data_IF_354039601320
#
_entry.id   IF_354039601320
#
_cell.length_a   1.000
_cell.length_b   1.000
_cell.length_c   1.000
_cell.angle_alpha   90.00
_cell.angle_beta   90.00
_cell.angle_gamma   90.00
#
_symmetry.space_group_name_H-M   'P 1'
#
loop_
_entity.id
_entity.type
_entity.pdbx_description
1 polymer ?
#
# COMPACT_ATOMS: atom_id res chain seq x y z
N UNK A 1 -19.33 -6.01 16.41
CA UNK A 1 -19.17 -5.00 17.31
C UNK A 1 -17.83 -5.10 16.18
N UNK A 2 -17.52 -4.12 15.20
CA UNK A 2 -16.63 -4.26 14.41
C UNK A 2 -14.83 -4.19 15.27
N UNK A 3 -14.44 -4.97 14.92
CA UNK A 3 -13.00 -5.16 15.60
C UNK A 3 -12.33 -3.79 15.18
N UNK A 4 -11.97 -2.93 16.00
CA UNK A 4 -11.04 -1.55 16.20
C UNK A 4 -9.90 -2.29 15.47
N UNK A 5 -9.80 -1.83 13.99
CA UNK A 5 -8.84 -1.91 13.21
C UNK A 5 -6.99 -1.64 14.13
N UNK A 6 -6.25 -2.49 14.54
CA UNK A 6 -4.92 -1.36 14.93
C UNK A 6 -4.45 -0.94 14.32
N UNK A 7 -3.99 0.64 14.91
CA UNK A 7 -3.23 1.53 14.34
C UNK A 7 -1.62 1.50 14.54
N UNK A 8 -1.32 1.85 13.56
CA UNK A 8 -0.19 2.59 13.74
C UNK A 8 0.23 3.83 13.84
N UNK A 9 0.91 5.03 15.37
CA UNK A 9 1.65 5.71 14.63
C UNK A 9 2.37 6.68 14.46
N UNK A 10 2.09 7.39 13.64
CA UNK A 10 3.15 7.98 12.45
C UNK A 10 4.05 9.18 13.35
N UNK A 11 4.98 9.82 13.13
CA UNK A 11 5.97 10.53 13.34
C UNK A 11 5.54 11.61 13.30
N UNK A 12 4.31 12.36 12.96
CA UNK A 12 3.45 13.14 13.04
C UNK A 12 2.20 13.51 13.74
N UNK A 13 2.38 12.29 14.96
CA UNK A 13 1.49 12.24 15.98
C UNK A 13 -0.31 11.66 15.12
N UNK A 14 -0.22 11.79 13.91
CA UNK A 14 -1.63 10.86 13.50
C UNK A 14 -1.70 9.35 13.54
N UNK A 15 -2.53 8.52 13.52
CA UNK A 15 -2.38 7.21 13.28
C UNK A 15 -3.35 6.77 12.14
N UNK A 16 -2.59 5.96 11.33
CA UNK A 16 -2.83 5.04 10.35
C UNK A 16 -3.16 3.33 10.72
N UNK A 17 -4.49 3.47 10.35
CA UNK A 17 -5.47 1.80 10.23
C UNK A 17 -4.13 1.17 9.31
N UNK A 18 -3.64 0.29 10.34
CA UNK A 18 -2.79 -1.33 9.79
C UNK A 18 -3.58 -2.08 8.57
N UNK A 19 -4.86 -1.86 8.70
CA UNK A 19 -5.54 -2.70 6.94
C UNK A 19 -6.45 -1.62 6.36
N UNK A 20 -5.94 -1.46 5.13
CA UNK A 20 -6.60 -0.48 4.29
C UNK A 20 -7.20 -1.35 3.16
N UNK A 21 -8.17 -0.29 2.21
CA UNK A 21 -8.89 -0.81 1.29
C UNK A 21 -8.26 0.31 -0.17
N UNK A 22 -7.20 -1.26 -0.92
CA UNK A 22 -6.90 -0.32 -2.30
C UNK A 22 -7.79 -0.21 -3.30
N UNK A 23 -7.59 0.73 -3.83
CA UNK A 23 -8.45 0.79 -5.37
C UNK A 23 -8.17 0.95 -6.50
N UNK A 24 -6.76 0.76 -7.04
CA UNK A 24 -6.06 0.55 -7.79
C UNK A 24 -6.84 -0.79 -8.76
N UNK A 25 -6.98 -0.47 -10.65
CA UNK A 25 -7.45 -0.95 -10.93
C UNK A 25 -9.23 -1.46 -10.88
N UNK A 26 -9.80 -0.84 -10.09
CA UNK A 26 -11.46 -0.92 -9.42
C UNK A 26 -11.87 -0.41 -10.59
N UNK A 27 -12.56 -1.04 -11.63
CA UNK A 27 -13.69 -0.59 -12.82
C UNK A 27 -14.60 0.91 -12.60
N UNK A 28 -14.93 1.69 -13.21
CA UNK A 28 -15.98 2.49 -13.00
C UNK A 28 -17.38 1.90 -12.51
N UNK A 29 -18.38 2.30 -11.59
CA UNK A 29 -19.21 1.72 -10.83
C UNK A 29 -18.93 0.72 -10.38
N UNK A 30 -18.23 0.30 -9.85
CA UNK A 30 -17.43 -0.66 -9.05
C UNK A 30 -16.49 -0.25 -7.59
N UNK A 31 -15.88 0.87 -7.67
CA UNK A 31 -15.10 1.05 -6.78
C UNK A 31 -15.91 1.75 -5.69
N UNK A 32 -17.08 2.68 -5.83
CA UNK A 32 -17.72 2.76 -5.01
C UNK A 32 -18.60 2.00 -3.72
N UNK A 33 -19.03 0.94 -4.75
CA UNK A 33 -19.59 -0.04 -3.90
C UNK A 33 -18.32 -0.77 -2.77
N UNK A 34 -17.50 -1.47 -3.33
CA UNK A 34 -16.22 -1.61 -2.58
C UNK A 34 -15.88 -0.66 -1.48
N UNK A 35 -15.94 0.52 -1.44
CA UNK A 35 -15.45 0.94 -0.40
C UNK A 35 -16.63 1.84 0.53
N UNK A 36 -17.70 1.42 0.00
CA UNK A 36 -18.80 1.35 0.72
C UNK A 36 -18.57 -0.36 1.50
N UNK A 37 -18.59 -1.23 1.47
CA UNK A 37 -18.69 -2.18 2.38
C UNK A 37 -16.97 -2.70 2.55
N UNK A 38 -16.01 -1.72 2.29
CA UNK A 38 -15.26 -1.62 3.31
C UNK A 38 -15.58 -1.15 4.64
N UNK A 39 -16.16 0.09 4.24
CA UNK A 39 -16.39 1.28 5.76
C UNK A 39 -17.28 0.00 6.54
N UNK A 40 -18.38 -0.77 5.86
CA UNK A 40 -19.54 -0.98 6.63
C UNK A 40 -18.51 -2.38 7.29
N UNK A 41 -17.31 -3.00 6.60
CA UNK A 41 -16.54 -4.39 7.18
C UNK A 41 -15.75 -3.55 7.97
N UNK A 42 -15.80 -2.17 8.87
CA UNK A 42 -14.88 -1.87 9.79
C UNK A 42 -13.56 -0.79 9.14
N UNK A 43 -13.29 -1.21 7.54
CA UNK A 43 -12.53 -0.71 7.37
C UNK A 43 -12.69 0.94 7.75
N UNK A 44 -11.25 1.97 7.93
CA UNK A 44 -10.86 3.40 8.15
C UNK A 44 -9.78 4.18 7.63
N UNK A 45 -9.31 3.01 6.89
CA UNK A 45 -7.83 2.92 6.15
C UNK A 45 -8.70 2.91 4.44
N UNK A 46 -8.38 4.19 3.68
CA UNK A 46 -9.07 4.21 2.15
C UNK A 46 -7.67 4.75 1.12
N UNK A 47 -6.78 3.52 0.47
CA UNK A 47 -5.96 4.27 -0.25
C UNK A 47 -5.95 4.37 -2.19
N UNK A 48 -6.24 5.69 -2.47
CA UNK A 48 -6.29 5.92 -3.51
C UNK A 48 -4.97 6.69 -4.40
N UNK A 49 -5.24 7.31 -5.89
CA UNK A 49 -4.24 8.38 -6.19
C UNK A 49 -5.08 8.70 -7.46
N UNK A 50 -4.87 9.80 -7.65
CA UNK A 50 -5.26 10.66 -9.24
C UNK A 50 -5.32 9.83 -10.30
N UNK A 51 -4.13 9.40 -10.80
CA UNK A 51 -3.89 8.30 -11.55
C UNK A 51 -5.00 7.15 -12.01
N UNK A 52 -5.47 6.37 -10.61
CA UNK A 52 -6.75 5.88 -10.58
C UNK A 52 -7.96 6.16 -11.28
N UNK A 53 -8.00 7.32 -11.27
CA UNK A 53 -8.81 7.80 -12.41
C UNK A 53 -10.75 7.29 -11.56
N UNK A 54 -10.55 7.33 -10.23
CA UNK A 54 -11.68 6.92 -9.87
C UNK A 54 -12.04 7.31 -8.33
N UNK A 55 -11.08 8.52 -7.65
CA UNK A 55 -11.37 9.06 -6.68
C UNK A 55 -12.69 9.70 -6.36
N UNK A 56 -13.38 10.03 -7.60
CA UNK A 56 -14.77 10.70 -7.59
C UNK A 56 -15.52 9.80 -7.00
N UNK A 57 -15.55 8.60 -7.62
CA UNK A 57 -16.35 7.57 -6.75
C UNK A 57 -15.95 7.10 -5.82
N UNK A 58 -14.64 6.95 -5.22
CA UNK A 58 -14.42 7.04 -3.88
C UNK A 58 -14.99 7.87 -2.57
N UNK A 59 -14.55 9.49 -3.21
CA UNK A 59 -15.24 10.65 -2.68
C UNK A 59 -16.76 10.17 -2.34
N UNK A 60 -17.37 9.77 -3.34
CA UNK A 60 -18.61 9.97 -3.02
C UNK A 60 -19.45 8.85 -2.39
N UNK A 61 -18.94 7.32 -2.14
CA UNK A 61 -18.85 6.85 -1.40
C UNK A 61 -18.91 7.25 -0.21
N UNK A 62 -17.36 7.52 0.23
CA UNK A 62 -17.21 8.18 1.52
C UNK A 62 -18.39 9.43 2.36
N UNK A 63 -18.52 9.74 1.28
CA UNK A 63 -19.76 10.75 1.72
C UNK A 63 -20.94 10.45 1.75
N UNK A 64 -21.33 9.51 1.47
CA UNK A 64 -22.55 8.77 1.50
C UNK A 64 -22.34 7.70 3.14
N UNK A 65 -21.28 7.21 3.10
CA UNK A 65 -21.54 6.82 4.15
C UNK A 65 -20.98 7.63 5.55
N UNK A 66 -20.92 9.17 5.15
CA UNK A 66 -20.72 9.97 6.47
C UNK A 66 -22.23 10.22 6.84
N UNK A 67 -22.98 10.95 5.77
CA UNK A 67 -24.46 11.06 5.29
C UNK A 67 -25.31 9.97 6.23
N UNK A 68 -25.02 8.34 5.89
CA UNK A 68 -25.86 7.73 7.09
C UNK A 68 -25.18 7.87 7.84
N UNK A 69 -24.41 8.32 8.54
CA UNK A 69 -23.75 8.59 9.99
C UNK A 69 -23.24 7.03 10.56
N UNK A 70 -22.70 6.35 9.12
CA UNK A 70 -21.87 5.47 9.99
C UNK A 70 -20.16 5.33 10.17
N UNK A 71 -19.62 6.40 9.85
CA UNK A 71 -18.56 6.94 10.07
C UNK A 71 -18.54 8.60 9.97
N UNK A 72 -17.77 9.37 11.01
CA UNK A 72 -17.11 10.57 10.68
C UNK A 72 -16.00 10.99 9.46
N UNK A 73 -15.68 11.96 8.94
CA UNK A 73 -14.70 12.26 8.43
C UNK A 73 -13.63 11.95 8.54
N UNK A 74 -13.32 12.31 10.37
CA UNK A 74 -12.37 12.08 11.53
C UNK A 74 -11.60 10.93 11.70
N UNK A 75 -12.88 9.58 11.72
CA UNK A 75 -12.91 8.79 11.90
C UNK A 75 -11.85 7.68 10.32
N UNK A 76 -12.06 8.73 9.53
CA UNK A 76 -11.41 7.88 8.03
C UNK A 76 -9.96 8.49 7.76
N UNK A 77 -8.78 7.59 7.51
CA UNK A 77 -7.22 8.14 7.01
C UNK A 77 -7.41 7.68 5.35
N UNK A 78 -7.63 8.57 4.68
CA UNK A 78 -7.93 8.50 3.12
C UNK A 78 -6.48 9.20 2.46
N UNK A 79 -5.88 8.54 1.77
CA UNK A 79 -4.27 8.52 1.11
C UNK A 79 -4.86 8.62 -0.39
N UNK A 80 -4.56 10.02 -0.95
CA UNK A 80 -4.03 10.01 -2.63
C UNK A 80 -2.57 10.53 -3.02
N UNK A 81 -2.22 9.69 -3.87
CA UNK A 81 -1.06 10.30 -4.90
C UNK A 81 -1.30 11.21 -5.81
N UNK A 82 -1.09 11.91 -6.20
CA UNK A 82 -0.49 12.96 -7.16
C UNK A 82 0.16 13.02 -8.55
N UNK A 83 -0.38 12.74 -9.60
CA UNK A 83 0.85 12.24 -10.58
C UNK A 83 -0.19 13.33 -11.59
N UNK A 84 0.61 15.01 -12.31
CA UNK A 84 0.37 16.08 -13.33
C UNK A 84 0.21 15.03 -14.68
N UNK A 85 -1.32 15.25 -15.04
CA UNK A 85 -1.77 14.58 -16.46
C UNK A 85 -1.58 12.92 -16.37
N UNK A 86 -1.68 12.55 -17.47
CA UNK A 86 -1.25 10.72 -17.76
C UNK A 86 -0.77 10.23 -16.93
N UNK A 87 -0.69 8.91 -16.16
CA UNK A 87 0.56 8.31 -15.60
C UNK A 87 1.53 8.21 -16.12
N UNK A 88 1.59 7.75 -17.37
CA UNK A 88 2.76 7.11 -18.37
C UNK A 88 2.11 8.10 -19.36
N UNK A 89 2.48 9.16 -20.18
CA UNK A 89 2.45 9.94 -21.29
C UNK A 89 3.58 9.14 -21.88
N UNK A 90 2.75 9.01 -23.78
CA UNK A 90 3.57 8.49 -24.37
C UNK A 90 3.66 9.31 -25.87
N UNK A 91 4.95 9.12 -26.03
CA UNK A 91 5.22 9.91 -27.31
C UNK A 91 6.14 8.99 -28.22
N UNK A 92 6.38 8.53 -29.25
CA UNK A 92 6.67 7.84 -30.36
C UNK A 92 6.93 6.53 -29.23
N UNK A 93 6.32 5.95 -28.79
CA UNK A 93 6.41 4.41 -27.94
C UNK A 93 7.03 4.52 -26.64
N UNK A 94 7.53 5.72 -26.12
CA UNK A 94 8.27 5.82 -25.29
C UNK A 94 7.82 6.72 -24.26
N UNK A 95 7.66 6.12 -22.59
CA UNK A 95 7.36 7.19 -21.67
C UNK A 95 7.43 8.84 -21.66
N UNK A 96 7.02 9.72 -21.49
CA UNK A 96 7.81 11.05 -21.60
C UNK A 96 7.56 11.02 -19.95
N UNK A 97 8.95 11.27 -19.59
CA UNK A 97 9.67 11.45 -18.43
C UNK A 97 10.06 13.09 -18.05
N UNK A 98 9.84 13.67 -16.93
CA UNK A 98 10.30 15.01 -16.23
C UNK A 98 11.37 14.53 -15.64
N UNK A 99 12.05 16.32 -15.20
CA UNK A 99 13.35 16.38 -15.26
C UNK A 99 13.40 17.05 -13.80
N UNK A 100 12.04 17.26 -13.31
CA UNK A 100 11.98 17.62 -11.79
C UNK A 100 12.28 16.59 -10.86
N UNK A 101 13.25 17.18 -9.73
CA UNK A 101 13.46 16.40 -8.79
C UNK A 101 12.10 16.29 -7.53
N UNK A 102 12.86 15.02 -7.20
CA UNK A 102 11.85 14.33 -6.06
C UNK A 102 11.55 15.50 -4.82
N UNK A 103 13.08 15.81 -4.81
CA UNK A 103 12.77 16.56 -3.47
C UNK A 103 11.96 18.01 -3.85
N UNK A 104 12.11 18.86 -5.13
CA UNK A 104 11.26 19.74 -5.11
C UNK A 104 9.90 19.77 -5.10
N UNK A 105 9.72 18.90 -5.48
CA UNK A 105 7.69 18.04 -5.05
C UNK A 105 7.77 18.11 -3.87
N UNK A 106 8.63 17.54 -3.03
CA UNK A 106 8.88 17.59 -1.48
C UNK A 106 8.39 18.71 -0.94
N UNK A 107 9.20 19.69 -1.68
CA UNK A 107 9.55 21.02 -0.59
C UNK A 107 7.59 21.78 -0.86
N UNK A 108 7.22 21.08 -2.21
CA UNK A 108 6.09 21.47 -2.70
C UNK A 108 4.66 21.14 -1.94
N UNK A 109 5.10 19.55 -1.51
CA UNK A 109 3.89 19.17 -0.30
C UNK A 109 4.16 19.25 0.89
N UNK A 110 5.86 20.03 1.57
CA UNK A 110 5.63 20.57 3.18
C UNK A 110 4.52 21.97 2.73
N UNK A 111 4.52 22.19 1.79
CA UNK A 111 3.57 23.31 1.92
C UNK A 111 2.15 23.49 1.91
N UNK A 112 1.77 22.02 1.58
CA UNK A 112 0.44 21.82 1.48
C UNK A 112 0.06 21.38 3.09
N UNK A 113 1.16 20.99 3.74
CA UNK A 113 0.77 20.69 5.01
C UNK A 113 0.51 21.75 6.01
N UNK A 114 1.33 22.81 5.85
CA UNK A 114 1.43 24.68 6.25
C UNK A 114 0.30 24.93 5.60
N UNK A 115 -0.31 24.95 4.62
CA UNK A 115 -1.61 25.40 4.75
C UNK A 115 -2.68 24.45 5.15
N UNK A 116 -2.60 23.57 5.88
CA UNK A 116 -3.24 22.87 6.28
C UNK A 116 -4.38 22.00 5.75
N UNK A 117 -4.07 21.99 4.19
CA UNK A 117 -4.80 20.89 3.74
C UNK A 117 -4.71 19.20 3.27
N UNK A 118 -3.36 19.28 4.13
CA UNK A 118 -3.08 17.96 4.40
C UNK A 118 -2.41 17.70 5.76
N UNK A 119 -2.70 16.18 6.56
CA UNK A 119 -2.29 15.99 8.10
C UNK A 119 -0.71 15.82 7.65
N UNK A 120 -0.64 14.61 6.82
CA UNK A 120 0.31 14.05 6.50
C UNK A 120 1.14 13.88 5.08
N UNK A 121 2.49 14.01 5.16
CA UNK A 121 2.96 13.52 3.74
C UNK A 121 3.47 12.37 3.84
N UNK A 122 3.61 11.98 2.65
CA UNK A 122 4.67 10.80 2.37
C UNK A 122 5.12 10.10 1.31
N UNK A 123 5.95 9.33 1.01
CA UNK A 123 6.66 8.88 -0.61
C UNK A 123 6.03 7.43 -0.76
N UNK A 124 6.04 6.94 -2.27
CA UNK A 124 6.06 5.95 -2.28
C UNK A 124 7.21 5.70 -3.14
N UNK A 125 7.50 3.92 -3.27
CA UNK A 125 8.86 3.28 -4.08
C UNK A 125 10.04 4.01 -3.76
N UNK A 126 9.81 4.58 -2.93
CA UNK A 126 11.55 5.31 -2.33
C UNK A 126 12.42 4.18 -1.90
N UNK A 127 13.75 4.15 -2.49
CA UNK A 127 14.55 3.20 -2.05
C UNK A 127 15.52 3.63 -0.83
N UNK A 128 16.38 2.82 -0.45
CA UNK A 128 17.53 3.92 0.81
C UNK A 128 18.33 5.12 0.45
N UNK A 129 18.59 5.10 -0.71
CA UNK A 129 19.46 6.58 -1.33
C UNK A 129 18.42 7.32 -1.30
N UNK A 130 17.09 6.94 -1.94
CA UNK A 130 16.82 8.21 -2.12
C UNK A 130 16.11 8.72 -1.10
N UNK A 131 15.83 7.70 0.20
CA UNK A 131 14.94 8.20 1.26
C UNK A 131 16.19 8.87 2.11
N UNK A 132 17.82 9.01 2.05
CA UNK A 132 18.87 9.30 2.54
C UNK A 132 19.40 10.52 1.85
N UNK A 133 18.78 11.01 0.82
CA UNK A 133 18.67 12.57 -0.15
C UNK A 133 17.68 13.02 0.51
N UNK A 134 16.64 12.54 0.26
CA UNK A 134 15.30 13.49 1.15
C UNK A 134 16.00 14.37 2.32
N UNK A 135 15.90 13.01 3.26
CA UNK A 135 16.05 13.49 4.55
C UNK A 135 17.36 14.00 4.97
N UNK A 136 17.82 14.12 4.07
CA UNK A 136 19.02 15.69 4.40
C UNK A 136 18.72 16.84 3.70
N UNK A 137 17.44 17.30 3.22
CA UNK A 137 17.14 18.65 2.75
C UNK A 137 15.43 18.75 3.21
N UNK A 138 14.34 17.56 3.71
CA UNK A 138 13.56 17.79 4.14
C UNK A 138 13.52 18.16 5.73
N UNK A 139 12.66 19.00 5.40
CA UNK A 139 12.15 19.61 6.63
C UNK A 139 11.06 19.05 7.53
N UNK A 140 10.83 18.69 6.94
CA UNK A 140 9.07 17.46 7.18
C UNK A 140 9.91 15.95 7.26
N UNK A 141 9.58 15.08 7.82
CA UNK A 141 10.30 14.03 7.87
C UNK A 141 8.99 13.18 6.95
N UNK A 142 9.18 12.40 6.24
CA UNK A 142 8.17 11.31 5.64
C UNK A 142 7.50 10.66 6.37
N UNK A 143 5.84 10.40 6.42
CA UNK A 143 5.21 9.98 7.64
C UNK A 143 4.74 8.44 7.38
N UNK A 144 5.29 7.98 5.71
CA UNK A 144 4.57 6.64 5.06
C UNK A 144 5.66 6.78 3.82
N UNK A 145 6.57 5.33 3.98
CA UNK A 145 6.76 5.06 2.46
C UNK A 145 5.92 3.71 1.86
N UNK A 146 5.46 4.04 0.98
CA UNK A 146 4.47 3.17 0.60
C UNK A 146 5.42 2.60 -0.34
N UNK A 147 5.32 0.84 -0.42
CA UNK A 147 6.01 0.01 -1.82
C UNK A 147 5.30 -1.55 -1.26
N UNK A 148 5.70 -2.12 -2.50
CA UNK A 148 5.31 -3.33 -2.55
C UNK A 148 5.96 -4.05 -1.80
N UNK A 149 5.63 -4.87 -0.93
CA UNK A 149 6.11 -5.94 0.21
C UNK A 149 5.16 -6.93 0.42
N UNK A 150 5.93 -8.30 0.05
CA UNK A 150 4.92 -9.48 0.42
C UNK A 150 5.84 -10.33 0.49
N UNK A 151 5.39 -12.17 1.11
CA UNK A 151 6.50 -12.74 1.10
C UNK A 151 7.61 -13.41 0.14
N UNK A 152 7.54 -13.04 -0.83
CA UNK A 152 8.21 -12.83 -2.02
C UNK A 152 9.15 -11.43 -2.65
N UNK A 153 8.98 -10.48 -1.52
CA UNK A 153 9.47 -9.36 -1.97
C UNK A 153 9.18 -8.66 -0.27
N UNK A 154 10.70 -8.89 0.36
CA UNK A 154 10.52 -8.87 1.76
C UNK A 154 11.57 -7.22 2.20
N UNK A 155 11.59 -7.42 1.43
CA UNK A 155 12.42 -5.90 1.59
C UNK A 155 13.71 -5.45 3.14
N UNK A 156 13.74 -6.48 3.45
CA UNK A 156 14.49 -6.31 5.08
C UNK A 156 15.19 -5.14 5.38
N UNK A 157 16.06 -4.96 4.45
CA UNK A 157 17.02 -3.77 4.39
C UNK A 157 16.17 -2.23 4.82
N UNK A 158 15.53 -2.04 3.37
CA UNK A 158 14.40 -1.02 3.47
C UNK A 158 13.48 -0.76 4.64
N UNK A 159 12.61 -2.14 5.56
CA UNK A 159 12.18 -1.93 6.35
C UNK A 159 12.73 -2.02 8.02
N UNK A 160 13.87 -2.70 7.93
CA UNK A 160 15.05 -1.92 9.27
C UNK A 160 15.01 0.04 8.84
N UNK A 161 15.75 0.80 7.81
CA UNK A 161 16.40 1.56 7.29
C UNK A 161 14.57 2.83 7.67
N UNK A 162 13.96 1.93 7.41
CA UNK A 162 12.72 2.95 7.74
C UNK A 162 11.97 3.17 9.32
N UNK A 163 12.29 1.59 10.06
CA UNK A 163 11.61 1.49 11.38
C UNK A 163 12.86 2.19 12.11
N UNK A 164 14.21 3.08 11.68
CA UNK A 164 15.06 3.35 12.54
C UNK A 164 15.33 4.90 12.30
N UNK A 165 14.11 5.31 11.57
CA UNK A 165 13.74 6.95 11.18
C UNK A 165 12.06 7.00 11.35
N UNK A 166 12.06 6.31 12.13
CA UNK A 166 10.15 6.34 12.24
C UNK A 166 9.25 6.97 11.38
N UNK A 167 9.83 6.31 9.45
CA UNK A 167 9.07 6.13 8.80
C UNK A 167 8.24 5.02 8.78
N UNK A 168 6.75 5.09 8.83
CA UNK A 168 6.15 4.20 8.45
C UNK A 168 5.61 3.16 7.45
N UNK A 169 5.87 2.18 7.34
CA UNK A 169 5.57 1.58 5.89
C UNK A 169 4.30 1.01 5.72
N UNK A 170 3.52 1.07 4.47
CA UNK A 170 2.22 0.83 4.02
C UNK A 170 2.75 -0.12 2.69
N UNK A 171 2.05 -1.36 2.97
CA UNK A 171 2.74 -2.61 1.80
C UNK A 171 1.38 -2.64 0.43
N UNK A 172 1.89 -1.74 -0.48
CA UNK A 172 1.04 -2.10 -1.73
C UNK A 172 1.23 -3.81 -2.10
N UNK A 173 0.34 -4.51 -3.34
CA UNK A 173 0.43 -5.61 -3.62
C UNK A 173 0.56 -6.85 -2.44
N UNK A 174 0.10 -6.79 -1.40
CA UNK A 174 0.51 -7.67 -0.09
C UNK A 174 -0.13 -9.37 -0.33
N UNK A 175 -0.69 -9.43 -1.42
CA UNK A 175 -1.02 -10.64 -1.59
C UNK A 175 -0.28 -11.23 -3.34
N UNK A 176 0.67 -10.12 -3.74
CA UNK A 176 1.25 -10.42 -4.69
C UNK A 176 0.83 -10.44 -5.87
N UNK A 177 -0.73 -9.69 -6.10
CA UNK A 177 -1.30 -9.75 -7.44
C UNK A 177 -1.66 -10.10 -8.00
N UNK A 178 -2.55 -11.28 -7.54
CA UNK A 178 -3.33 -12.68 -8.12
C UNK A 178 -4.48 -11.91 -9.28
N UNK A 179 -4.53 -12.72 -10.20
CA UNK A 179 -4.89 -12.01 -11.86
C UNK A 179 -3.85 -10.79 -12.16
N UNK A 180 -2.60 -11.17 -11.99
CA UNK A 180 -1.91 -10.10 -13.16
C UNK A 180 -1.43 -10.82 -14.00
N UNK A 181 -1.70 -10.00 -15.21
CA UNK A 181 -1.38 -10.91 -16.60
C UNK A 181 0.13 -11.25 -16.64
N UNK A 182 0.51 -12.58 -16.38
CA UNK A 182 1.07 -13.31 -16.57
C UNK A 182 1.88 -13.34 -17.93
N UNK A 183 2.68 -12.17 -18.28
CA UNK A 183 3.92 -11.71 -19.60
C UNK A 183 4.87 -13.45 -19.29
N UNK A 184 4.52 -14.27 -19.95
CA UNK A 184 5.40 -15.68 -20.04
C UNK A 184 7.01 -15.57 -19.56
N UNK A 185 6.62 -15.05 -18.51
CA UNK A 185 8.36 -15.12 -17.85
C UNK A 185 8.37 -16.26 -17.11
N UNK A 186 9.74 -17.05 -17.30
CA UNK A 186 9.93 -17.78 -16.48
C UNK A 186 9.96 -18.00 -15.02
N UNK A 187 10.77 -16.32 -14.65
CA UNK A 187 10.91 -16.34 -13.37
C UNK A 187 10.04 -15.76 -12.69
N UNK A 188 8.27 -15.57 -13.44
CA UNK A 188 7.43 -15.53 -12.24
C UNK A 188 6.89 -16.33 -11.25
N UNK A 189 6.93 -15.91 -10.00
CA UNK A 189 7.03 -17.38 -9.15
C UNK A 189 5.47 -17.89 -9.08
N UNK A 190 4.89 -17.24 -9.50
CA UNK A 190 2.73 -17.67 -10.10
C UNK A 190 2.36 -17.23 -8.79
N UNK A 191 1.50 -17.32 -8.47
CA UNK A 191 0.57 -17.07 -7.51
C UNK A 191 0.50 -17.52 -5.43
N UNK A 192 1.19 -16.39 -4.95
CA UNK A 192 1.37 -16.27 -3.78
C UNK A 192 0.43 -16.75 -3.05
N UNK A 193 -0.56 -17.00 -3.38
CA UNK A 193 -2.08 -17.30 -2.09
C UNK A 193 -2.15 -18.94 -2.66
N UNK A 194 -1.07 -19.90 -3.43
CA UNK A 194 -1.00 -21.09 -3.67
C UNK A 194 0.05 -21.11 -3.11
N UNK A 195 1.32 -20.80 -2.57
CA UNK A 195 2.74 -21.11 -2.27
C UNK A 195 2.10 -22.06 -0.85
N UNK A 196 3.02 -23.07 -1.17
CA UNK A 196 2.16 -24.37 -0.59
C UNK A 196 2.82 -24.04 1.05
N UNK A 197 4.13 -23.10 1.53
CA UNK A 197 4.16 -22.84 2.92
C UNK A 197 3.34 -21.44 3.19
N UNK A 198 2.29 -20.84 2.53
CA UNK A 198 1.25 -19.82 3.28
C UNK A 198 0.47 -20.62 3.39
N UNK A 199 -0.09 -22.26 2.38
CA UNK A 199 -1.32 -23.10 2.47
C UNK A 199 -1.24 -24.01 3.77
N UNK A 200 -0.07 -24.30 4.04
CA UNK A 200 0.08 -25.08 5.49
C UNK A 200 -0.15 -23.79 6.32
N UNK A 201 0.72 -22.92 6.47
CA UNK A 201 0.13 -21.81 7.62
C UNK A 201 -1.44 -21.35 7.82
N UNK A 202 -1.61 -21.21 6.57
CA UNK A 202 -2.85 -20.78 6.08
C UNK A 202 -4.30 -21.94 6.99
N UNK A 203 -3.89 -23.67 6.91
CA UNK A 203 -4.60 -24.40 7.43
C UNK A 203 -4.32 -24.81 8.60
N UNK A 204 -2.87 -24.59 8.97
CA UNK A 204 -2.77 -24.91 10.60
C UNK A 204 -3.76 -23.68 11.54
N UNK A 205 -3.64 -22.18 11.17
CA UNK A 205 -4.65 -21.32 11.87
C UNK A 205 -6.64 -21.17 11.63
N UNK A 206 -6.73 -22.01 10.46
CA UNK A 206 -7.69 -22.19 9.84
C UNK A 206 -8.30 -21.13 9.06
N UNK A 207 -7.27 -20.30 8.50
CA UNK A 207 -7.75 -18.96 7.78
C UNK A 207 -7.50 -19.06 6.47
N UNK A 208 -7.77 -18.42 5.39
CA UNK A 208 -7.27 -18.23 3.95
C UNK A 208 -5.83 -17.50 3.84
N UNK A 209 -5.09 -18.06 2.69
CA UNK A 209 -3.98 -17.45 2.36
C UNK A 209 -3.92 -16.01 2.82
N UNK A 210 -4.94 -15.37 2.27
CA UNK A 210 -5.13 -13.84 1.86
C UNK A 210 -5.22 -13.68 3.42
N UNK A 211 -5.70 -13.90 4.61
CA UNK A 211 -5.68 -13.66 5.91
C UNK A 211 -4.01 -13.67 6.17
N UNK A 212 -3.53 -14.81 6.35
CA UNK A 212 -1.80 -14.74 6.95
C UNK A 212 -1.55 -14.00 6.09
N UNK A 213 -0.96 -13.55 4.77
CA UNK A 213 -0.45 -12.76 3.67
C UNK A 213 -0.65 -11.37 5.01
N UNK A 214 -2.23 -11.04 4.98
CA UNK A 214 -2.30 -9.25 5.80
C UNK A 214 -1.68 -9.47 6.91
N UNK A 215 -2.03 -10.64 7.70
CA UNK A 215 -2.12 -10.72 9.24
C UNK A 215 -0.13 -10.10 9.28
N UNK A 216 0.34 -10.86 8.40
CA UNK A 216 1.93 -11.09 8.07
C UNK A 216 2.39 -9.65 8.21
N UNK A 217 1.76 -8.93 7.11
CA UNK A 217 2.37 -7.15 7.61
C UNK A 217 1.69 -6.67 8.86
N UNK A 218 0.52 -6.94 9.11
CA UNK A 218 0.00 -6.58 10.34
C UNK A 218 0.82 -6.30 11.69
N UNK A 219 0.98 -7.75 11.53
CA UNK A 219 1.65 -8.02 12.83
C UNK A 219 3.11 -8.01 13.28
N UNK A 220 4.17 -7.44 11.62
CA UNK A 220 4.89 -6.59 11.74
C UNK A 220 4.82 -5.25 11.81
N UNK A 221 3.53 -4.16 12.57
CA UNK A 221 3.42 -3.49 12.49
C UNK A 221 3.60 -2.47 11.06
N UNK A 222 3.24 -3.09 10.39
CA UNK A 222 3.10 -2.32 8.47
C UNK A 222 1.72 -2.44 8.22
N UNK A 223 1.07 -1.06 7.94
CA UNK A 223 0.04 -0.74 7.13
C UNK A 223 0.04 -1.63 5.72
N UNK A 224 -1.28 -2.31 5.76
CA UNK A 224 -1.23 -3.07 4.07
C UNK A 224 -2.50 -2.82 3.27
N UNK A 225 -2.85 -2.38 2.22
CA UNK A 225 -3.74 -2.15 1.31
C UNK A 225 -4.30 -3.10 0.64
N UNK A 226 -4.74 -4.09 0.60
CA UNK A 226 -5.20 -5.10 -0.23
C UNK A 226 -6.43 -4.35 -1.14
N UNK A 227 -6.55 -4.53 -2.68
CA UNK A 227 -7.23 -4.35 -3.08
C UNK A 227 -8.28 -5.42 -3.87
N UNK A 228 -9.95 -5.40 -3.46
CA UNK A 228 -10.97 -6.15 -3.83
C UNK A 228 -11.89 -5.24 -4.24
N UNK A 229 -12.70 -6.03 -4.74
CA UNK A 229 -14.56 -5.31 -5.08
C UNK A 229 -15.06 -6.52 -4.88
N UNK A 230 -15.18 -7.45 -4.17
CA UNK A 230 -15.54 -8.27 -4.17
C UNK A 230 -16.52 -8.38 -2.30
N UNK A 231 -17.27 -7.94 -2.10
CA UNK A 231 -17.84 -7.95 -0.45
C UNK A 231 -17.54 -8.94 0.19
N UNK A 232 -17.73 -10.54 -0.23
CA UNK A 232 -17.43 -11.09 0.87
C UNK A 232 -15.69 -11.20 0.96
N UNK A 233 -14.56 -10.93 -0.24
CA UNK A 233 -13.19 -10.72 0.11
C UNK A 233 -13.04 -9.86 0.66
N UNK A 234 -13.56 -8.59 1.02
CA UNK A 234 -13.56 -7.46 1.93
C UNK A 234 -13.82 -8.02 3.47
N UNK A 235 -14.84 -8.76 3.54
CA UNK A 235 -15.24 -9.06 4.50
C UNK A 235 -14.21 -10.24 5.27
N UNK A 236 -13.74 -10.88 4.52
CA UNK A 236 -12.57 -11.83 4.95
C UNK A 236 -11.12 -11.54 5.48
N UNK A 237 -11.22 -10.52 4.37
CA UNK A 237 -9.65 -9.76 4.63
C UNK A 237 -9.61 -8.78 6.43
N UNK A 238 -11.07 -8.50 7.06
CA UNK A 238 -11.03 -7.80 7.67
C UNK A 238 -11.05 -8.28 9.18
N UNK A 239 -10.85 -9.87 8.64
CA UNK A 239 -11.28 -11.25 10.12
C UNK A 239 -9.64 -11.43 10.10
N UNK A 240 -8.80 -10.26 10.23
CA UNK A 240 -7.24 -10.84 10.39
C UNK A 240 -6.79 -10.06 12.34
N UNK A 241 -7.34 -9.85 12.91
CA UNK A 241 -7.27 -9.71 14.40
C UNK A 241 -7.76 -10.33 15.14
N UNK A 242 -8.30 -11.46 14.64
CA UNK A 242 -8.53 -12.19 16.07
C UNK A 242 -7.55 -13.67 16.13
N UNK A 243 -6.78 -13.97 15.39
CA UNK A 243 -5.49 -14.64 15.16
C UNK A 243 -4.19 -14.06 15.18
N UNK A 244 -2.59 -14.89 15.39
CA UNK A 244 -1.76 -14.43 15.64
C UNK A 244 -0.68 -15.45 14.66
N UNK A 245 0.07 -15.22 14.16
CA UNK A 245 1.20 -16.10 13.82
C UNK A 245 2.11 -16.00 14.81
N UNK A 246 2.39 -17.45 14.57
CA UNK A 246 3.80 -17.82 15.79
C UNK A 246 5.05 -17.40 14.46
N UNK A 247 6.28 -17.30 15.57
CA UNK A 247 7.49 -16.62 15.29
C UNK A 247 8.30 -17.76 13.73
N UNK A 248 8.10 -18.88 14.32
CA UNK A 248 8.15 -20.19 13.42
C UNK A 248 7.14 -19.76 11.86
N UNK A 249 6.14 -19.26 12.15
CA UNK A 249 5.21 -18.72 11.07
C UNK A 249 5.43 -17.61 10.11
N UNK A 250 6.11 -16.52 11.00
CA UNK A 250 6.72 -15.78 10.53
C UNK A 250 7.94 -16.19 10.04
N UNK A 251 8.96 -16.37 10.38
CA UNK A 251 10.48 -17.18 9.77
C UNK A 251 10.05 -17.52 8.35
N UNK A 252 8.90 -18.50 8.63
CA UNK A 252 8.76 -19.68 7.39
C UNK A 252 8.40 -18.78 5.91
N UNK A 253 7.69 -17.24 7.03
CA UNK A 253 6.97 -16.32 5.41
C UNK A 253 8.17 -15.39 4.70
N UNK A 254 9.53 -15.23 5.44
CA UNK A 254 10.33 -14.76 5.00
C UNK A 254 11.16 -15.39 4.53
N UNK A 255 11.41 -16.38 4.39
CA UNK A 255 12.50 -17.28 3.73
C UNK A 255 11.66 -17.59 2.80
N UNK A 256 10.97 -17.57 2.46
CA UNK A 256 10.70 -17.91 0.51
C UNK A 256 10.65 -16.86 0.01
N UNK A 257 10.95 -15.60 0.55
CA UNK A 257 11.80 -14.28 -0.64
C UNK A 257 12.29 -14.69 -1.76
N UNK A 258 12.16 -13.99 -3.20
CA UNK A 258 12.81 -14.42 -3.95
C UNK A 258 13.36 -13.09 -4.66
N UNK A 259 13.35 -12.19 -3.82
CA UNK A 259 13.18 -10.38 -4.42
C UNK A 259 12.81 -9.83 -5.58
N UNK A 260 11.96 -10.79 -5.78
CA UNK A 260 10.46 -10.56 -6.60
C UNK A 260 9.73 -9.33 -6.97
N UNK A 261 9.59 -8.49 -8.04
CA UNK A 261 9.26 -7.55 -7.81
C UNK A 261 8.01 -7.58 -8.60
N UNK A 262 6.56 -7.57 -8.73
CA UNK A 262 5.42 -7.77 -9.86
C UNK A 262 5.63 -6.30 -10.38
N UNK A 263 5.80 -5.00 -9.82
CA UNK A 263 5.73 -3.80 -10.00
C UNK A 263 6.92 -3.01 -10.69
N UNK A 264 7.42 -3.61 -11.38
CA UNK A 264 8.87 -3.39 -12.02
C UNK A 264 9.47 -1.69 -12.77
N UNK A 265 8.26 -1.26 -13.16
CA UNK A 265 8.49 0.03 -13.90
C UNK A 265 9.37 -0.23 -15.22
N UNK A 266 9.81 -0.99 -15.58
CA UNK A 266 10.57 -1.40 -16.58
C UNK A 266 10.77 -0.31 -17.83
N UNK A 267 9.72 0.13 -17.88
CA UNK A 267 9.65 1.41 -18.73
C UNK A 267 10.16 2.74 -18.14
N UNK A 268 10.91 2.88 -17.26
CA UNK A 268 11.21 3.93 -16.53
C UNK A 268 12.79 3.25 -16.19
N UNK A 269 13.06 2.20 -16.23
CA UNK A 269 14.80 2.13 -16.06
C UNK A 269 15.76 2.69 -16.44
N UNK A 270 15.22 3.39 -17.08
CA UNK A 270 16.78 4.68 -18.00
C UNK A 270 16.44 5.54 -16.92
N UNK A 271 16.09 6.17 -16.15
CA UNK A 271 15.49 7.58 -15.43
C UNK A 271 16.39 7.62 -14.55
N UNK A 272 17.02 8.71 -14.36
CA UNK A 272 18.12 9.05 -13.16
C UNK A 272 17.24 8.90 -11.48
N UNK A 273 16.33 8.76 -11.16
CA UNK A 273 15.99 8.28 -10.08
C UNK A 273 14.69 6.82 -10.10
N UNK A 274 14.94 6.23 -11.15
CA UNK A 274 14.50 4.97 -10.66
C UNK A 274 14.75 4.05 -9.70
N UNK A 275 13.84 4.04 -9.23
CA UNK A 275 14.13 3.23 -7.78
C UNK A 275 14.58 1.92 -7.07
N UNK A 276 14.63 1.41 -8.16
CA UNK A 276 14.87 -0.60 -8.18
C UNK A 276 16.04 -1.09 -9.07
N UNK A 277 17.45 -0.11 -8.96
CA UNK A 277 18.54 -0.34 -9.29
C UNK A 277 19.95 -0.90 -8.93
N UNK A 278 19.13 -0.84 -7.21
CA UNK A 278 19.85 -1.42 -6.23
C UNK A 278 19.54 -2.49 -5.43
N UNK A 279 18.64 -3.26 -6.59
CA UNK A 279 17.98 -4.68 -5.89
C UNK A 279 18.00 -5.94 -6.40
#
# INVERSE_FOLDING_TARGET
>A
MAAASATRLLNNGCRIPLLGLGTWKSDPGVVGKAVSAAIDAGYRHIDGAYSYMNEAEVGAAVKKKVEEGVVTREDLFIVSKKVLGELFPMRKGRVLVSDADYVDTWRAMEVLVDEGLVKSIGVSNFNISQLERLLSVARIIPAVNQVELHPYLTQPELVEFCASRDIALTAFSPLGSPGRTVLNDSADPKDLLKDPVVEVIAKNHRKSSAQVLLRFHVQRNIATIPKSVTPARIQENAEIFDFELMDEDLQSLLTINKNWRVCQLTMLQDHQFYPFNDS
#
